data_IF_967829823425
#
_entry.id   IF_967829823425
#
_cell.length_a   1.000
_cell.length_b   1.000
_cell.length_c   1.000
_cell.angle_alpha   90.00
_cell.angle_beta   90.00
_cell.angle_gamma   90.00
#
_symmetry.space_group_name_H-M   'P 1'
#
loop_
_entity.id
_entity.type
_entity.pdbx_description
1 polymer ?
#
# COMPACT_ATOMS: atom_id res chain seq x y z
N UNK A 1 -7.31 15.74 -5.08
CA UNK A 1 -6.34 14.92 -5.74
C UNK A 1 -5.02 14.39 -4.59
N UNK A 2 -4.76 13.14 -4.56
CA UNK A 2 -4.25 12.08 -3.73
C UNK A 2 -2.75 12.58 -3.48
N UNK A 3 -2.58 13.05 -2.27
CA UNK A 3 -0.53 13.95 -1.44
C UNK A 3 -0.15 12.50 -1.48
N UNK A 4 -0.23 11.45 -1.71
CA UNK A 4 0.10 10.26 -1.03
C UNK A 4 0.69 9.79 -2.32
N UNK A 5 0.25 9.40 -3.60
CA UNK A 5 0.19 9.24 -5.15
C UNK A 5 1.40 10.01 -5.98
N UNK A 6 1.01 11.54 -5.34
CA UNK A 6 1.94 12.25 -6.15
C UNK A 6 3.71 12.63 -5.15
N UNK A 7 3.44 12.43 -4.15
CA UNK A 7 4.51 11.62 -3.57
C UNK A 7 5.40 9.87 -4.14
N UNK A 8 4.91 9.11 -4.50
CA UNK A 8 4.70 8.26 -4.94
C UNK A 8 5.49 8.17 -6.24
N UNK A 9 4.60 9.46 -7.39
CA UNK A 9 4.86 9.21 -8.29
C UNK A 9 6.22 10.11 -8.43
N UNK A 10 6.85 11.07 -7.40
CA UNK A 10 8.20 11.48 -7.37
C UNK A 10 9.31 10.81 -6.75
N UNK A 11 9.17 9.48 -7.24
CA UNK A 11 10.52 8.02 -6.51
C UNK A 11 10.42 7.76 -8.30
N UNK A 12 9.84 8.27 -9.42
CA UNK A 12 10.36 7.94 -10.94
C UNK A 12 11.51 8.44 -11.33
N UNK A 13 12.06 7.41 -12.10
CA UNK A 13 13.38 8.38 -13.18
C UNK A 13 12.16 9.57 -13.60
N UNK A 14 13.51 10.63 -14.23
CA UNK A 14 12.90 11.70 -14.74
C UNK A 14 12.31 11.66 -16.23
N UNK A 15 12.84 10.57 -16.85
CA UNK A 15 12.17 10.33 -18.66
C UNK A 15 10.94 9.33 -18.05
N UNK A 16 10.75 8.92 -17.31
CA UNK A 16 9.42 8.32 -17.26
C UNK A 16 8.23 9.20 -16.32
N UNK A 17 8.85 9.99 -15.17
CA UNK A 17 8.13 10.68 -14.60
C UNK A 17 7.16 11.24 -15.16
N UNK A 18 7.16 12.23 -16.19
CA UNK A 18 5.75 13.05 -16.86
C UNK A 18 5.22 12.08 -17.57
N UNK A 19 5.22 10.70 -18.31
CA UNK A 19 4.51 9.58 -18.44
C UNK A 19 3.33 8.99 -17.79
N UNK A 20 4.09 8.80 -16.87
CA UNK A 20 3.29 8.53 -15.11
C UNK A 20 2.53 9.57 -14.86
N UNK A 21 2.64 10.63 -14.82
CA UNK A 21 1.88 11.77 -14.27
C UNK A 21 1.05 11.91 -14.58
N UNK A 22 1.09 12.29 -16.44
CA UNK A 22 0.03 12.43 -17.51
C UNK A 22 -0.97 10.99 -17.73
N UNK A 23 -0.67 9.96 -17.20
CA UNK A 23 -1.24 8.59 -17.40
C UNK A 23 -2.18 8.73 -16.22
N UNK A 24 -1.95 8.95 -14.99
CA UNK A 24 -2.47 9.46 -13.65
C UNK A 24 -3.32 10.78 -13.77
N UNK A 25 -3.25 11.81 -14.18
CA UNK A 25 -4.25 12.74 -14.77
C UNK A 25 -5.27 12.59 -15.52
N UNK A 26 -5.18 12.08 -16.61
CA UNK A 26 -5.99 11.21 -17.47
C UNK A 26 -7.44 10.63 -16.92
N UNK A 27 -6.62 9.91 -15.97
CA UNK A 27 -7.04 8.86 -15.77
C UNK A 27 -7.80 9.33 -14.21
N UNK A 28 -7.50 9.82 -13.81
CA UNK A 28 -8.39 10.96 -12.55
C UNK A 28 -9.46 11.58 -13.30
N UNK A 29 -9.06 11.99 -14.23
CA UNK A 29 -10.52 13.14 -14.73
C UNK A 29 -11.46 12.20 -15.22
N UNK A 30 -11.19 10.89 -16.13
CA UNK A 30 -11.94 9.81 -15.98
C UNK A 30 -13.00 9.69 -15.04
N UNK A 31 -12.23 9.06 -13.81
CA UNK A 31 -12.86 8.47 -12.39
C UNK A 31 -13.65 9.71 -11.89
N UNK A 32 -13.20 11.15 -12.07
CA UNK A 32 -13.77 12.63 -11.44
C UNK A 32 -15.83 12.37 -12.45
N UNK A 33 -15.74 12.02 -13.63
CA UNK A 33 -16.54 12.09 -14.14
C UNK A 33 -17.65 10.82 -13.92
N UNK A 34 -16.61 9.85 -13.38
CA UNK A 34 -17.87 8.42 -13.44
C UNK A 34 -18.25 8.45 -11.87
N UNK A 35 -17.42 9.42 -11.26
CA UNK A 35 -17.61 9.54 -9.95
C UNK A 35 -18.74 10.31 -9.27
N UNK A 36 -19.02 11.62 -9.76
CA UNK A 36 -20.05 12.27 -9.87
C UNK A 36 -21.34 11.55 -10.32
N UNK A 37 -22.55 11.73 -9.09
CA UNK A 37 -23.34 11.44 -9.09
C UNK A 37 -24.44 12.49 -8.99
N UNK A 38 -24.34 13.88 -9.35
CA UNK A 38 -24.81 14.55 -9.22
C UNK A 38 -24.96 15.76 -10.30
N UNK A 39 -23.95 15.49 -11.31
CA UNK A 39 -23.94 16.64 -12.18
C UNK A 39 -24.43 16.35 -13.92
N UNK A 40 -24.43 14.72 -13.68
CA UNK A 40 -25.47 14.37 -14.88
C UNK A 40 -26.78 14.12 -15.11
N UNK A 41 -27.59 14.85 -15.79
CA UNK A 41 -29.09 14.64 -15.64
C UNK A 41 -29.70 13.05 -15.97
N UNK A 42 -29.25 12.14 -16.99
CA UNK A 42 -28.90 10.68 -17.13
C UNK A 42 -27.62 9.93 -16.54
N UNK A 43 -28.53 8.53 -16.49
CA UNK A 43 -27.17 7.58 -16.50
C UNK A 43 -26.48 7.62 -18.24
N UNK A 44 -27.28 7.64 -19.59
CA UNK A 44 -27.30 7.84 -20.73
C UNK A 44 -26.25 8.47 -21.02
N UNK A 45 -26.17 9.91 -20.10
CA UNK A 45 -25.60 11.46 -20.60
C UNK A 45 -23.97 10.70 -20.20
N UNK A 46 -23.86 10.50 -19.11
CA UNK A 46 -22.64 10.05 -18.52
C UNK A 46 -21.85 9.19 -18.90
N UNK A 47 -22.61 7.61 -19.37
CA UNK A 47 -22.17 6.42 -20.30
C UNK A 47 -21.49 6.87 -21.67
N UNK A 48 -21.98 8.14 -22.02
CA UNK A 48 -21.67 8.54 -23.52
C UNK A 48 -20.59 9.44 -23.51
N UNK A 49 -20.21 10.49 -22.21
CA UNK A 49 -19.26 10.66 -22.09
C UNK A 49 -18.02 10.10 -21.65
N UNK A 50 -18.28 9.34 -20.88
CA UNK A 50 -17.25 8.30 -20.06
C UNK A 50 -16.56 7.49 -21.76
N UNK A 51 -17.58 6.88 -22.60
CA UNK A 51 -17.17 6.22 -24.13
C UNK A 51 -16.61 7.17 -24.93
N UNK A 52 -16.60 8.32 -25.04
CA UNK A 52 -15.92 9.50 -26.02
C UNK A 52 -15.37 9.99 -25.74
N UNK A 53 -14.82 9.65 -23.89
CA UNK A 53 -13.77 10.76 -23.54
C UNK A 53 -12.07 10.18 -24.19
N UNK A 54 -12.00 9.57 -24.56
CA UNK A 54 -10.74 9.09 -25.20
C UNK A 54 -10.35 9.51 -26.77
N UNK A 55 -11.44 9.89 -27.11
CA UNK A 55 -11.43 10.67 -28.74
C UNK A 55 -12.16 11.70 -28.26
N UNK A 56 -12.60 12.77 -27.59
CA UNK A 56 -13.09 14.09 -27.47
C UNK A 56 -11.55 14.77 -26.30
N UNK A 57 -11.42 14.49 -24.51
CA UNK A 57 -10.63 14.66 -24.24
C UNK A 57 -8.87 14.58 -24.65
N UNK A 58 -8.68 13.53 -25.57
CA UNK A 58 -7.16 13.14 -25.53
C UNK A 58 -7.24 13.79 -26.96
N UNK A 59 -7.97 13.99 -27.76
CA UNK A 59 -7.81 14.78 -28.71
C UNK A 59 -8.55 16.33 -29.51
N UNK A 60 -8.89 16.80 -28.19
CA UNK A 60 -9.25 18.41 -28.45
C UNK A 60 -8.34 18.73 -27.77
N UNK A 61 -7.23 19.70 -28.21
CA UNK A 61 -6.94 20.79 -27.07
C UNK A 61 -7.60 21.48 -26.62
N UNK A 62 -8.84 22.08 -26.77
CA UNK A 62 -9.58 23.18 -26.29
C UNK A 62 -10.61 22.00 -25.16
N UNK A 63 -10.46 20.57 -25.42
CA UNK A 63 -12.10 20.37 -24.39
C UNK A 63 -11.31 20.65 -22.87
N UNK A 64 -12.72 20.77 -22.32
CA UNK A 64 -13.26 21.60 -20.75
C UNK A 64 -14.17 20.64 -20.12
N UNK A 65 -14.50 20.49 -18.63
CA UNK A 65 -15.80 20.27 -18.28
C UNK A 65 -16.06 21.13 -16.88
N UNK A 66 -17.40 21.70 -17.06
CA UNK A 66 -17.30 22.89 -16.20
C UNK A 66 -18.29 22.22 -15.19
N UNK A 67 -18.20 22.21 -13.45
CA UNK A 67 -19.20 21.93 -12.95
C UNK A 67 -18.89 20.59 -12.28
N UNK A 68 -18.27 19.57 -13.69
CA UNK A 68 -18.10 18.18 -12.33
C UNK A 68 -17.19 18.16 -11.54
N UNK A 69 -17.62 17.10 -10.56
CA UNK A 69 -16.59 17.01 -9.67
C UNK A 69 -16.50 17.82 -8.76
N UNK A 70 -15.62 17.84 -7.37
CA UNK A 70 -15.14 18.92 -6.40
C UNK A 70 -13.53 19.28 -6.13
N UNK A 71 -13.44 20.23 -5.76
CA UNK A 71 -12.17 21.07 -5.48
C UNK A 71 -10.97 20.51 -6.74
N UNK A 72 -10.14 20.41 -6.23
CA UNK A 72 -8.62 19.55 -7.38
C UNK A 72 -9.29 18.94 -8.65
N UNK A 73 -10.07 18.06 -8.16
CA UNK A 73 -10.67 17.11 -9.45
C UNK A 73 -11.36 18.06 -10.54
N UNK A 74 -12.22 19.19 -10.10
CA UNK A 74 -13.60 20.04 -10.89
C UNK A 74 -12.54 20.57 -11.15
N UNK A 75 -10.96 21.69 -10.63
CA UNK A 75 -10.28 22.18 -11.06
C UNK A 75 -9.90 21.20 -13.02
N UNK A 76 -9.01 20.07 -12.42
CA UNK A 76 -8.80 19.50 -13.44
C UNK A 76 -9.73 19.09 -14.32
N UNK A 77 -10.62 18.61 -14.62
CA UNK A 77 -11.39 18.57 -15.65
C UNK A 77 -11.60 20.33 -16.39
N UNK A 78 -12.05 21.11 -15.72
CA UNK A 78 -11.61 23.21 -16.01
C UNK A 78 -10.69 23.26 -16.89
N UNK A 79 -9.45 22.41 -16.51
CA UNK A 79 -7.92 23.04 -16.92
C UNK A 79 -7.51 21.89 -17.40
N UNK A 80 -8.23 21.22 -18.41
CA UNK A 80 -7.46 19.66 -18.92
C UNK A 80 -7.08 20.29 -20.01
N UNK A 81 -7.35 21.47 -20.82
CA UNK A 81 -5.97 21.94 -21.95
C UNK A 81 -4.67 21.89 -21.46
N UNK A 82 -4.50 22.23 -20.52
CA UNK A 82 -2.61 22.05 -19.84
C UNK A 82 -2.38 20.56 -19.63
N UNK A 83 -3.33 19.90 -19.17
CA UNK A 83 -3.13 18.26 -18.93
C UNK A 83 -3.22 17.63 -20.59
N UNK A 84 -3.90 18.16 -21.43
CA UNK A 84 -3.72 18.08 -23.06
C UNK A 84 -2.45 18.07 -23.81
N UNK A 85 -1.83 19.82 -23.38
CA UNK A 85 -0.57 19.93 -24.00
C UNK A 85 0.30 19.25 -23.67
N UNK A 86 1.02 18.79 -22.64
CA UNK A 86 1.87 17.26 -22.04
C UNK A 86 1.34 16.47 -22.43
N UNK A 87 0.23 16.31 -22.66
CA UNK A 87 -0.20 14.48 -23.10
C UNK A 87 0.32 14.72 -24.86
N UNK A 88 0.07 15.82 -25.39
CA UNK A 88 0.30 15.53 -27.17
C UNK A 88 1.98 16.01 -26.82
N UNK A 89 2.86 16.26 -26.06
CA UNK A 89 4.02 16.09 -26.22
C UNK A 89 4.39 14.77 -25.74
N UNK A 90 3.82 13.70 -25.19
CA UNK A 90 4.65 12.33 -25.01
C UNK A 90 4.93 11.93 -26.41
N UNK A 91 6.01 11.25 -26.24
CA UNK A 91 6.07 9.90 -26.78
C UNK A 91 4.97 9.32 -27.94
N UNK A 92 5.01 9.45 -28.86
CA UNK A 92 3.85 8.23 -29.29
C UNK A 92 3.49 6.77 -29.06
N UNK A 93 4.61 6.30 -28.21
CA UNK A 93 4.56 4.79 -27.74
C UNK A 93 3.23 4.94 -26.50
N UNK A 94 4.14 6.23 -25.55
CA UNK A 94 2.91 6.21 -24.26
C UNK A 94 1.47 6.74 -24.94
N UNK A 95 1.67 7.68 -25.66
CA UNK A 95 0.33 8.51 -26.14
C UNK A 95 -0.21 7.10 -26.30
N UNK A 96 -0.35 6.48 -27.15
CA UNK A 96 -0.97 5.30 -27.64
C UNK A 96 -1.13 3.79 -26.55
N UNK A 97 -0.37 3.78 -25.37
CA UNK A 97 -0.82 3.34 -24.33
C UNK A 97 -1.89 4.06 -23.42
N UNK A 98 -1.77 5.04 -22.91
CA UNK A 98 -2.53 5.98 -22.21
C UNK A 98 -3.88 6.19 -22.92
N UNK A 99 -4.19 6.18 -24.13
CA UNK A 99 -5.48 6.58 -24.70
C UNK A 99 -6.34 5.14 -25.05
N UNK A 100 -5.14 4.06 -24.83
CA UNK A 100 -5.80 2.46 -24.85
C UNK A 100 -6.25 1.70 -23.52
N UNK A 101 -5.63 2.72 -22.27
CA UNK A 101 -6.00 2.38 -21.07
C UNK A 101 -7.16 3.15 -20.49
N UNK A 102 -7.01 4.10 -21.28
CA UNK A 102 -8.01 5.43 -20.97
C UNK A 102 -9.50 4.94 -21.85
N UNK A 103 -9.40 4.53 -23.17
CA UNK A 103 -11.14 4.02 -23.83
C UNK A 103 -11.17 2.58 -22.85
N UNK A 104 -10.42 1.41 -22.28
CA UNK A 104 -10.68 0.38 -21.79
C UNK A 104 -11.16 0.40 -20.81
N UNK A 105 -10.92 1.61 -19.77
CA UNK A 105 -10.91 1.75 -18.35
C UNK A 105 -12.72 2.40 -18.65
N UNK A 106 -12.92 3.57 -19.32
CA UNK A 106 -13.84 4.20 -19.35
C UNK A 106 -15.13 3.55 -20.09
N UNK A 107 -14.88 2.41 -20.34
CA UNK A 107 -15.56 0.68 -21.44
C UNK A 107 -16.19 0.27 -20.32
N UNK A 108 -15.30 -0.22 -18.95
CA UNK A 108 -15.53 -0.56 -17.87
C UNK A 108 -16.07 -0.29 -17.06
N UNK A 109 -15.81 1.55 -16.67
CA UNK A 109 -16.75 1.93 -16.07
C UNK A 109 -18.45 2.09 -16.38
N UNK A 110 -18.11 2.63 -17.63
CA UNK A 110 -19.79 2.96 -18.41
C UNK A 110 -20.52 1.32 -17.99
N UNK A 111 -20.35 0.09 -17.90
CA UNK A 111 -20.57 -1.09 -17.91
C UNK A 111 -21.38 -0.64 -16.27
N UNK A 112 -20.57 -0.14 -15.65
CA UNK A 112 -20.97 -0.28 -13.90
C UNK A 112 -21.90 0.98 -13.72
N UNK A 113 -22.11 2.13 -14.46
CA UNK A 113 -22.84 3.14 -14.60
C UNK A 113 -24.47 3.00 -14.42
N UNK A 114 -24.53 2.00 -15.26
CA UNK A 114 -26.19 1.58 -14.93
C UNK A 114 -26.47 0.22 -13.79
N UNK A 115 -25.19 -0.26 -12.63
CA UNK A 115 -26.10 -0.94 -12.21
C UNK A 115 -26.10 -0.85 -11.01
N UNK A 116 -27.25 -0.80 -10.35
CA UNK A 116 -27.28 -1.05 -8.42
C UNK A 116 -26.39 -1.19 -7.66
N UNK A 117 -25.66 0.06 -7.22
CA UNK A 117 -24.44 -0.67 -6.61
C UNK A 117 -24.64 -0.14 -5.21
N UNK A 118 -26.21 0.57 -4.43
CA UNK A 118 -26.47 0.73 -3.16
C UNK A 118 -26.44 -0.29 -2.43
N UNK A 119 -26.51 -1.89 -2.92
CA UNK A 119 -25.83 -3.02 -2.04
C UNK A 119 -25.04 -4.13 -2.49
N UNK A 120 -23.91 -3.42 -3.36
CA UNK A 120 -22.61 -3.88 -3.74
C UNK A 120 -23.01 -4.91 -5.07
N UNK A 121 -21.77 -5.51 -5.09
CA UNK A 121 -21.60 -6.04 -6.61
C UNK A 121 -22.34 -7.21 -6.05
N UNK A 122 -22.62 -8.28 -7.35
CA UNK A 122 -23.59 -9.13 -7.27
C UNK A 122 -22.83 -10.88 -6.72
N UNK A 123 -21.51 -10.41 -7.06
CA UNK A 123 -20.83 -11.26 -6.88
C UNK A 123 -18.85 -11.48 -7.03
N UNK A 124 -18.31 -12.37 -6.30
CA UNK A 124 -17.23 -12.33 -6.26
C UNK A 124 -16.37 -11.91 -8.10
N UNK A 125 -16.99 -12.62 -9.06
CA UNK A 125 -16.78 -12.38 -9.79
C UNK A 125 -16.98 -10.83 -10.68
N UNK A 126 -18.22 -10.19 -10.17
CA UNK A 126 -18.39 -8.89 -10.34
C UNK A 126 -17.81 -7.85 -9.60
N UNK A 127 -16.97 -7.82 -8.66
CA UNK A 127 -16.31 -7.55 -7.96
C UNK A 127 -14.46 -7.24 -8.35
N UNK A 128 -14.48 -8.93 -8.42
CA UNK A 128 -12.94 -8.75 -9.23
C UNK A 128 -12.73 -8.12 -10.31
N UNK A 129 -14.15 -8.04 -11.65
CA UNK A 129 -13.80 -7.14 -13.02
C UNK A 129 -14.41 -5.52 -12.72
N UNK A 130 -14.80 -4.93 -11.47
CA UNK A 130 -15.15 -3.65 -11.03
C UNK A 130 -13.15 -3.35 -10.89
N UNK A 131 -12.64 -3.85 -9.95
CA UNK A 131 -11.36 -3.58 -9.22
C UNK A 131 -10.42 -4.10 -10.71
N UNK A 132 -10.59 -4.86 -11.63
CA UNK A 132 -9.86 -4.77 -13.07
C UNK A 132 -10.09 -3.79 -13.67
N UNK A 133 -11.33 -3.04 -13.98
CA UNK A 133 -11.60 -1.99 -15.02
C UNK A 133 -10.80 -0.59 -14.14
N UNK A 134 -10.93 -0.44 -12.75
CA UNK A 134 -10.59 0.87 -12.18
C UNK A 134 -9.25 0.80 -11.88
N UNK A 135 -8.49 -0.61 -11.43
CA UNK A 135 -7.31 -0.73 -11.04
C UNK A 135 -6.25 -1.87 -11.86
N UNK A 136 -6.90 -2.67 -12.16
CA UNK A 136 -6.12 -3.67 -13.41
C UNK A 136 -5.64 -3.25 -14.74
N UNK A 137 -6.20 -2.14 -14.87
CA UNK A 137 -6.30 -1.70 -16.12
C UNK A 137 -5.08 -0.51 -16.41
N UNK A 138 -4.72 -0.10 -14.68
CA UNK A 138 -4.05 0.50 -14.40
C UNK A 138 -2.43 0.11 -14.25
N UNK A 139 -2.69 -0.43 -13.76
CA UNK A 139 -1.02 -2.29 -13.45
C UNK A 139 -0.95 -2.16 -14.96
N UNK A 140 -1.54 -2.52 -15.73
CA UNK A 140 -1.30 -3.14 -17.35
C UNK A 140 -0.56 -1.46 -17.71
N UNK A 141 -1.45 -0.75 -17.57
CA UNK A 141 -0.81 0.95 -18.08
C UNK A 141 0.36 1.04 -17.50
N UNK A 142 0.77 1.14 -16.67
CA UNK A 142 2.00 1.38 -15.63
C UNK A 142 3.24 0.24 -16.63
N UNK A 143 2.73 -1.42 -16.15
CA UNK A 143 3.52 -2.09 -17.12
C UNK A 143 4.19 -2.08 -18.09
N UNK A 144 3.30 -1.45 -19.18
CA UNK A 144 3.43 -0.88 -20.79
C UNK A 144 4.40 0.36 -21.02
N UNK A 145 4.07 1.29 -20.18
CA UNK A 145 4.55 2.81 -19.94
C UNK A 145 6.49 2.49 -19.39
N UNK A 146 6.44 1.25 -18.56
CA UNK A 146 7.86 1.03 -18.27
C UNK A 146 8.42 0.50 -19.26
N UNK A 147 7.96 -0.44 -19.77
CA UNK A 147 8.63 -1.12 -20.98
C UNK A 147 8.46 -0.50 -21.91
N UNK A 148 7.60 0.49 -22.35
CA UNK A 148 8.25 1.80 -23.63
C UNK A 148 9.28 2.75 -23.19
N UNK A 149 9.49 2.65 -21.88
CA UNK A 149 10.58 4.20 -21.75
C UNK A 149 11.81 2.97 -21.74
N UNK A 150 11.95 1.89 -22.24
CA UNK A 150 13.40 1.75 -21.84
C UNK A 150 13.86 0.96 -20.53
N UNK A 151 12.98 1.45 -19.61
CA UNK A 151 13.63 0.93 -18.44
C UNK A 151 13.67 -0.37 -17.77
N UNK A 152 12.64 -1.04 -18.42
CA UNK A 152 12.45 -2.42 -17.57
C UNK A 152 12.38 -3.29 -19.01
N UNK A 153 12.37 -4.52 -18.69
CA UNK A 153 12.59 -5.94 -19.90
C UNK A 153 10.94 -5.33 -20.51
N UNK A 154 11.18 -5.29 -21.85
CA UNK A 154 10.15 -5.13 -23.02
C UNK A 154 9.26 -6.54 -22.33
N UNK A 155 9.18 -7.35 -21.84
CA UNK A 155 8.37 -8.61 -21.43
C UNK A 155 7.60 -8.49 -20.31
N UNK A 156 8.01 -6.98 -19.56
CA UNK A 156 7.09 -6.94 -18.64
C UNK A 156 5.27 -6.47 -18.84
N UNK A 157 5.60 -6.10 -20.06
CA UNK A 157 4.35 -5.32 -21.07
C UNK A 157 3.43 -6.44 -21.42
N UNK A 158 3.80 -7.81 -20.94
CA UNK A 158 3.07 -8.98 -21.40
C UNK A 158 2.92 -9.73 -20.04
N UNK A 159 3.05 -9.19 -19.04
CA UNK A 159 3.00 -10.09 -17.56
C UNK A 159 1.22 -9.15 -17.23
N UNK A 160 0.19 -9.53 -17.88
CA UNK A 160 -1.46 -9.01 -17.99
C UNK A 160 -2.09 -9.26 -16.50
N UNK A 161 -1.82 -10.65 -16.22
CA UNK A 161 -2.29 -11.38 -14.96
C UNK A 161 -2.09 -10.61 -13.82
N UNK A 162 -0.17 -10.97 -13.90
CA UNK A 162 0.61 -10.33 -12.21
C UNK A 162 0.29 -8.85 -12.19
N UNK A 163 0.44 -7.77 -13.45
CA UNK A 163 0.02 -6.50 -13.20
C UNK A 163 -1.66 -5.93 -12.90
N UNK A 164 -2.61 -7.24 -13.49
CA UNK A 164 -4.20 -6.91 -12.82
C UNK A 164 -4.04 -7.24 -11.34
N UNK A 165 -3.41 -8.42 -10.35
CA UNK A 165 -3.29 -8.79 -9.07
C UNK A 165 -2.90 -7.62 -8.50
N UNK A 166 -1.79 -6.78 -9.09
CA UNK A 166 -1.32 -5.68 -8.12
C UNK A 166 -2.54 -4.61 -8.02
N UNK A 167 -3.16 -4.10 -9.04
CA UNK A 167 -4.37 -3.09 -9.03
C UNK A 167 -5.70 -3.63 -8.26
N UNK A 168 -5.83 -5.21 -8.54
CA UNK A 168 -7.03 -5.58 -7.69
C UNK A 168 -6.29 -5.50 -6.08
N UNK A 169 -5.37 -5.85 -5.73
CA UNK A 169 -5.08 -5.74 -4.65
C UNK A 169 -5.04 -4.34 -3.60
N UNK A 170 -4.30 -3.26 -4.49
CA UNK A 170 -4.99 -2.25 -3.99
C UNK A 170 -6.27 -1.43 -3.93
N UNK A 171 -7.11 -2.11 -5.05
CA UNK A 171 -8.45 -1.67 -4.92
C UNK A 171 -9.55 -2.20 -3.92
N UNK A 172 -9.24 -3.86 -3.81
CA UNK A 172 -9.88 -4.40 -2.87
C UNK A 172 -9.41 -4.36 -1.38
N UNK A 173 -8.36 -3.54 -1.12
CA UNK A 173 -7.78 -2.87 0.10
C UNK A 173 -8.47 -1.67 0.55
N UNK A 174 -8.55 -0.55 -0.53
CA UNK A 174 -9.74 0.73 -0.96
C UNK A 174 -10.97 0.53 -0.16
N UNK A 175 -11.19 -1.03 -1.01
CA UNK A 175 -13.03 -0.98 -0.81
C UNK A 175 -13.20 -1.38 0.05
N UNK A 176 -12.14 -2.47 0.89
CA UNK A 176 -12.57 -2.62 2.43
C UNK A 176 -12.56 -1.61 3.29
N UNK A 177 -11.54 -1.29 3.31
CA UNK A 177 -11.14 0.10 4.22
C UNK A 177 -12.21 0.94 4.17
N UNK A 178 -12.95 1.53 3.12
CA UNK A 178 -13.56 2.87 2.31
C UNK A 178 -15.30 2.41 2.81
N UNK A 179 -15.63 0.49 3.27
CA UNK A 179 -16.89 0.79 3.48
C UNK A 179 -17.98 1.46 3.69
N UNK A 180 -18.27 1.95 4.95
CA UNK A 180 -19.00 2.82 5.63
C UNK A 180 -18.72 4.08 4.75
N UNK A 181 -18.05 4.93 3.63
CA UNK A 181 -17.75 6.19 3.06
C UNK A 181 -18.93 5.54 1.63
N UNK A 182 -18.39 4.82 1.52
CA UNK A 182 -18.91 4.38 -0.10
C UNK A 182 -20.41 3.77 0.34
N UNK A 183 -21.11 2.89 0.83
CA UNK A 183 -22.30 2.49 1.77
C UNK A 183 -22.94 4.33 2.02
N UNK A 184 -22.73 4.75 2.32
CA UNK A 184 -23.01 5.87 2.60
C UNK A 184 -23.26 7.12 1.57
N UNK A 185 -22.40 6.45 0.83
CA UNK A 185 -22.77 7.84 -0.55
C UNK A 185 -23.62 6.53 -1.48
N UNK A 186 -24.05 5.37 -1.36
CA UNK A 186 -24.82 4.92 -2.50
C UNK A 186 -23.84 3.93 -3.33
N UNK A 187 -22.81 4.08 -3.08
CA UNK A 187 -22.16 3.62 -3.80
C UNK A 187 -21.06 2.30 -3.22
N UNK A 188 -21.65 1.23 -2.58
CA UNK A 188 -21.32 0.23 -2.20
C UNK A 188 -20.20 -1.05 -3.66
N UNK A 189 -19.70 -1.59 -3.23
CA UNK A 189 -18.88 -2.49 -3.63
C UNK A 189 -18.27 -4.04 -2.58
N UNK A 190 -18.86 -4.43 -1.87
CA UNK A 190 -18.87 -5.35 -1.36
C UNK A 190 -19.57 -6.26 -1.97
N UNK A 191 -19.30 -7.83 -1.97
CA UNK A 191 -20.06 -8.83 -3.26
C UNK A 191 -20.96 -8.90 -2.26
N UNK A 192 -22.62 -9.32 -3.26
CA UNK A 192 -23.52 -9.75 -2.13
C UNK A 192 -23.61 -11.19 -1.79
N UNK A 193 -22.56 -12.26 -2.83
CA UNK A 193 -22.53 -13.84 -2.69
C UNK A 193 -21.84 -13.43 -1.04
N UNK A 194 -21.17 -12.39 -0.72
CA UNK A 194 -20.15 -12.83 0.76
C UNK A 194 -21.17 -12.18 1.74
N UNK A 195 -21.45 -10.90 1.93
CA UNK A 195 -21.92 -10.10 2.47
C UNK A 195 -23.41 -10.59 3.21
N UNK A 196 -24.01 -11.38 2.38
CA UNK A 196 -25.55 -12.19 2.51
C UNK A 196 -25.18 -13.21 3.43
N UNK A 197 -24.52 -13.72 3.42
CA UNK A 197 -24.11 -14.78 4.47
C UNK A 197 -24.33 -14.75 5.73
N UNK A 198 -24.01 -13.34 6.24
CA UNK A 198 -23.42 -13.04 7.49
C UNK A 198 -24.83 -11.50 8.29
N UNK A 199 -25.38 -11.28 6.59
CA UNK A 199 -26.29 -10.41 6.94
C UNK A 199 -28.47 -10.91 7.42
N UNK A 200 -28.73 -11.21 8.19
CA UNK A 200 -29.79 -11.41 8.48
C UNK A 200 -30.98 -11.07 7.68
N UNK A 201 -30.66 -9.59 7.90
CA UNK A 201 -31.77 -8.78 7.10
C UNK A 201 -31.79 -8.29 5.74
N UNK A 202 -30.84 -9.21 4.96
CA UNK A 202 -30.47 -8.77 3.58
C UNK A 202 -30.08 -7.52 3.08
N UNK A 203 -29.40 -7.15 3.58
CA UNK A 203 -29.29 -5.02 3.97
C UNK A 203 -27.69 -5.33 4.18
N UNK A 204 -27.17 -4.01 2.89
CA UNK A 204 -25.44 -4.73 3.32
C UNK A 204 -25.63 -3.24 4.64
N UNK A 205 -26.38 -2.34 4.75
CA UNK A 205 -26.52 -1.45 6.08
C UNK A 205 -26.37 -2.25 7.25
N UNK A 206 -26.68 -3.72 7.29
CA UNK A 206 -26.65 -4.32 8.45
C UNK A 206 -25.50 -3.97 9.18
N UNK A 207 -24.42 -3.45 8.84
CA UNK A 207 -22.96 -3.71 9.53
C UNK A 207 -22.21 -2.32 9.82
N UNK A 208 -23.38 -1.34 8.93
CA UNK A 208 -23.12 0.25 9.16
C UNK A 208 -23.50 0.74 10.30
N UNK A 209 -22.11 0.90 11.95
CA UNK A 209 -23.11 1.60 12.95
C UNK A 209 -23.52 0.66 13.75
N UNK A 210 -22.88 -0.86 13.84
CA UNK A 210 -23.01 -1.94 14.42
C UNK A 210 -23.89 -1.49 16.00
N UNK A 211 -25.25 -1.72 16.62
CA UNK A 211 -25.49 -1.39 17.72
C UNK A 211 -25.44 -2.45 18.15
N UNK A 212 -25.46 -3.63 18.15
CA UNK A 212 -25.45 -5.13 18.68
C UNK A 212 -24.59 -5.81 18.63
N UNK A 213 -24.18 -6.61 19.18
CA UNK A 213 -23.37 -7.94 19.42
C UNK A 213 -22.94 -8.81 18.17
N UNK A 214 -25.10 -9.58 17.81
CA UNK A 214 -24.95 -9.85 17.00
C UNK A 214 -24.63 -9.28 15.64
N UNK A 215 -24.71 -8.13 15.40
CA UNK A 215 -24.70 -7.25 14.22
C UNK A 215 -22.45 -7.19 14.07
N UNK A 216 -22.16 -7.19 14.88
CA UNK A 216 -20.61 -6.57 15.20
C UNK A 216 -20.28 -8.06 14.85
N UNK A 217 -20.47 -9.01 15.43
CA UNK A 217 -19.80 -10.64 15.30
C UNK A 217 -19.78 -10.53 13.86
N UNK A 218 -21.27 -10.63 13.45
CA UNK A 218 -21.66 -10.88 12.18
C UNK A 218 -20.67 -10.15 10.89
N UNK A 219 -20.81 -8.83 10.87
CA UNK A 219 -19.57 -7.84 10.44
C UNK A 219 -18.29 -8.46 10.57
N UNK A 220 -17.86 -8.77 11.88
CA UNK A 220 -16.48 -9.24 11.24
C UNK A 220 -16.36 -10.53 10.54
N UNK A 221 -17.26 -11.63 10.69
CA UNK A 221 -17.09 -12.36 9.49
C UNK A 221 -17.23 -12.51 8.06
N UNK A 222 -17.99 -10.82 7.67
CA UNK A 222 -18.17 -10.43 6.42
C UNK A 222 -16.77 -10.10 5.93
N UNK A 223 -15.93 -8.94 7.26
CA UNK A 223 -14.46 -8.13 6.97
C UNK A 223 -13.84 -9.44 6.86
N UNK A 224 -13.39 -10.20 7.77
CA UNK A 224 -12.34 -11.37 7.60
C UNK A 224 -12.41 -12.09 6.56
N UNK A 225 -13.54 -12.49 6.12
CA UNK A 225 -13.88 -13.39 4.66
C UNK A 225 -12.87 -12.33 3.26
N UNK A 226 -13.11 -10.95 3.26
CA UNK A 226 -13.15 -9.93 2.12
C UNK A 226 -11.27 -9.42 2.13
N UNK A 227 -11.26 -9.36 3.89
CA UNK A 227 -9.32 -9.27 3.99
C UNK A 227 -8.50 -10.79 3.59
N UNK A 228 -9.25 -11.69 3.68
CA UNK A 228 -8.65 -12.74 3.33
C UNK A 228 -8.70 -13.16 1.54
N UNK A 229 -9.78 -13.01 0.77
CA UNK A 229 -9.89 -12.87 -0.09
C UNK A 229 -8.73 -11.43 -0.81
N UNK A 230 -8.92 -10.68 -0.18
CA UNK A 230 -7.28 -9.64 -0.90
C UNK A 230 -6.30 -10.00 -0.66
N UNK A 231 -5.90 -11.01 0.51
CA UNK A 231 -4.17 -11.53 0.96
C UNK A 231 -3.55 -12.49 0.08
N UNK A 232 -4.98 -13.51 -0.86
CA UNK A 232 -4.85 -14.35 -1.53
C UNK A 232 -4.25 -13.70 -2.70
N UNK A 233 -4.29 -12.51 -3.04
CA UNK A 233 -3.86 -11.97 -4.32
C UNK A 233 -1.92 -11.75 -4.14
N UNK A 234 -1.77 -11.79 -2.48
CA UNK A 234 -0.27 -11.04 -2.21
C UNK A 234 1.36 -12.23 -2.93
N UNK A 235 0.82 -13.60 -3.37
CA UNK A 235 2.30 -14.03 -4.33
C UNK A 235 2.06 -13.55 -5.41
N UNK A 236 0.85 -12.83 -6.18
CA UNK A 236 1.49 -12.78 -7.01
C UNK A 236 1.79 -11.34 -7.36
N UNK A 237 1.24 -10.17 -6.44
CA UNK A 237 1.88 -9.13 -6.01
C UNK A 237 3.72 -8.96 -6.09
N UNK A 238 3.96 -10.03 -5.05
CA UNK A 238 5.46 -10.15 -4.58
C UNK A 238 6.20 -10.69 -6.14
N UNK A 239 5.13 -11.74 -6.93
CA UNK A 239 5.72 -12.56 -8.06
C UNK A 239 6.11 -10.79 -9.39
N UNK A 240 5.14 -10.44 -9.11
CA UNK A 240 5.48 -9.37 -10.12
C UNK A 240 6.50 -7.92 -9.76
N UNK A 241 6.56 -7.85 -8.45
CA UNK A 241 7.69 -7.01 -8.04
C UNK A 241 9.26 -7.69 -8.24
N UNK A 242 9.64 -8.92 -7.96
CA UNK A 242 10.47 -10.05 -8.58
C UNK A 242 10.81 -9.77 -10.02
N UNK A 243 9.80 -9.30 -11.16
CA UNK A 243 10.53 -9.04 -12.23
C UNK A 243 10.82 -7.88 -12.32
N UNK A 244 10.91 -6.76 -11.52
CA UNK A 244 11.07 -5.37 -11.78
C UNK A 244 13.08 -5.34 -11.70
N UNK A 245 13.35 -4.08 -13.01
CA UNK A 245 14.86 -4.12 -12.92
C UNK A 245 15.17 -2.55 -11.93
N UNK A 246 14.45 -1.56 -12.37
CA UNK A 246 14.63 -0.54 -12.13
C UNK A 246 14.47 -0.29 -10.46
N UNK A 247 15.08 0.46 -9.66
CA UNK A 247 15.20 0.50 -8.60
C UNK A 247 13.73 1.22 -8.29
N UNK A 248 13.82 2.62 -8.63
CA UNK A 248 12.70 3.32 -8.76
C UNK A 248 11.86 2.93 -9.27
N UNK A 249 11.35 2.51 -10.31
CA UNK A 249 10.14 2.02 -10.97
C UNK A 249 9.98 0.96 -9.61
N UNK A 250 10.62 0.30 -8.93
CA UNK A 250 10.43 -1.12 -7.92
C UNK A 250 9.82 -0.03 -6.99
N UNK A 251 10.42 0.80 -6.39
CA UNK A 251 10.05 1.89 -5.43
C UNK A 251 8.62 2.41 -5.44
N UNK A 252 8.73 2.86 -6.66
CA UNK A 252 7.00 3.18 -7.11
C UNK A 252 6.29 2.39 -7.00
N UNK A 253 6.23 1.01 -7.14
CA UNK A 253 4.94 0.02 -7.45
C UNK A 253 5.00 -0.81 -6.04
N UNK A 254 6.24 -0.66 -5.02
CA UNK A 254 6.17 -1.70 -4.17
C UNK A 254 5.73 -0.53 -2.51
N UNK A 255 5.93 0.71 -2.42
CA UNK A 255 5.82 1.43 -1.50
C UNK A 255 3.22 1.08 -1.34
N UNK A 256 3.01 1.40 -2.35
CA UNK A 256 1.24 1.60 -2.50
C UNK A 256 1.11 0.00 -1.93
N UNK A 257 1.93 -1.16 -2.21
CA UNK A 257 1.50 -2.84 -1.65
C UNK A 257 2.06 -2.75 -0.60
N UNK A 258 2.94 -2.51 0.12
CA UNK A 258 3.26 -2.42 1.51
C UNK A 258 1.99 -1.57 2.49
N UNK A 259 1.84 -0.39 2.20
CA UNK A 259 0.71 0.40 2.43
C UNK A 259 -0.46 -0.49 2.58
N UNK A 260 -0.47 -0.96 1.70
CA UNK A 260 -1.86 -1.95 1.34
C UNK A 260 -1.97 -3.37 2.34
N UNK A 261 -1.16 -4.17 2.66
CA UNK A 261 -1.15 -4.97 3.61
C UNK A 261 -0.87 -4.68 5.12
N UNK A 262 -0.20 -3.60 5.33
CA UNK A 262 -0.32 -2.49 6.53
C UNK A 262 -1.90 -2.13 6.80
N UNK A 263 -2.56 -1.56 5.60
CA UNK A 263 -4.21 -1.20 6.15
C UNK A 263 -5.05 -2.47 6.13
N UNK A 264 -4.89 -3.55 5.70
CA UNK A 264 -5.46 -5.13 5.64
C UNK A 264 -4.97 -5.42 7.14
N UNK A 265 -4.01 -5.37 7.43
CA UNK A 265 -3.79 -5.68 9.10
C UNK A 265 -4.71 -5.14 10.48
N UNK A 266 -4.91 -3.57 9.57
CA UNK A 266 -5.07 -2.55 10.65
C UNK A 266 -7.08 -3.31 10.24
N UNK A 267 -7.38 -3.56 8.93
CA UNK A 267 -8.83 -3.67 9.09
C UNK A 267 -9.10 -4.95 9.93
N UNK A 268 -8.18 -5.99 9.51
CA UNK A 268 -8.72 -7.30 9.88
C UNK A 268 -9.26 -7.72 11.45
N UNK A 269 -10.27 -8.06 11.74
CA UNK A 269 -11.00 -7.66 13.15
C UNK A 269 -11.33 -6.99 13.16
N UNK A 270 -11.53 -5.83 13.10
CA UNK A 270 -12.00 -4.32 13.37
C UNK A 270 -12.97 -3.22 13.18
N UNK A 271 -13.69 -3.38 14.03
CA UNK A 271 -14.65 -2.70 13.87
C UNK A 271 -15.06 -1.53 13.31
N UNK A 272 -13.83 -0.59 13.66
CA UNK A 272 -13.94 0.53 13.21
C UNK A 272 -14.04 1.25 11.76
N UNK A 273 -14.08 -0.22 11.33
CA UNK A 273 -14.02 -0.28 9.78
C UNK A 273 -15.88 0.29 9.23
N UNK A 274 -17.07 -0.46 10.23
CA UNK A 274 -18.43 0.05 10.29
C UNK A 274 -18.59 1.04 11.08
N UNK A 275 -17.78 2.13 11.65
CA UNK A 275 -18.33 3.51 11.87
C UNK A 275 -17.64 4.66 11.57
N UNK A 276 -16.69 4.24 10.88
CA UNK A 276 -15.90 5.32 10.19
C UNK A 276 -14.45 5.31 9.20
N UNK A 277 -13.43 5.85 9.26
CA UNK A 277 -12.60 5.31 8.01
C UNK A 277 -10.76 5.30 8.63
N UNK A 278 -10.30 3.74 8.67
CA UNK A 278 -9.27 3.28 9.48
C UNK A 278 -8.27 3.87 8.31
N UNK A 279 -7.09 4.03 9.04
CA UNK A 279 -6.08 4.49 8.62
C UNK A 279 -4.88 4.32 9.40
N UNK A 280 -3.48 3.72 8.51
CA UNK A 280 -2.57 4.03 9.20
C UNK A 280 -1.65 4.92 9.85
N UNK A 281 -1.23 5.26 10.48
CA UNK A 281 -0.82 6.25 10.96
C UNK A 281 0.77 6.91 10.72
N UNK A 282 0.60 8.23 10.20
CA UNK A 282 1.68 8.99 9.33
C UNK A 282 3.04 8.11 9.48
N UNK A 283 3.73 8.21 10.98
CA UNK A 283 4.83 7.72 11.45
C UNK A 283 5.03 5.83 10.76
N UNK A 284 3.75 5.09 10.78
CA UNK A 284 4.18 3.74 10.18
C UNK A 284 4.43 4.15 8.70
N UNK A 285 2.97 4.92 8.60
CA UNK A 285 3.61 5.13 6.56
C UNK A 285 4.86 5.67 6.02
N UNK A 286 5.68 6.19 7.08
CA UNK A 286 6.91 6.77 6.80
C UNK A 286 8.31 5.68 6.94
N UNK A 287 7.40 5.13 8.54
CA UNK A 287 8.68 3.71 7.98
C UNK A 287 8.32 2.99 7.18
N UNK A 288 7.11 2.30 6.90
CA UNK A 288 7.13 1.79 5.54
C UNK A 288 7.79 2.04 4.34
N UNK A 289 7.63 3.50 3.92
CA UNK A 289 8.17 4.10 2.84
C UNK A 289 9.86 3.80 3.01
N UNK A 290 10.70 3.77 4.17
CA UNK A 290 11.97 3.95 4.66
C UNK A 290 12.28 2.16 4.71
N UNK A 291 11.54 1.39 4.85
CA UNK A 291 12.00 0.25 4.53
C UNK A 291 11.81 -0.73 3.36
N UNK A 292 11.06 0.35 2.39
CA UNK A 292 10.72 -0.36 0.82
C UNK A 292 11.60 0.24 0.31
N UNK A 293 13.33 -0.21 0.60
CA UNK A 293 14.27 -0.05 -0.16
C UNK A 293 14.70 -0.97 -1.70
N UNK A 294 14.12 -2.24 -1.16
CA UNK A 294 14.68 -3.59 -2.07
C UNK A 294 13.68 -4.63 -2.17
N UNK A 295 14.19 -5.79 -2.10
CA UNK A 295 13.07 -6.85 -2.14
C UNK A 295 13.16 -7.28 -0.56
N UNK A 296 14.18 -7.32 -0.08
CA UNK A 296 14.15 -7.75 0.98
C UNK A 296 13.34 -7.10 2.05
N UNK A 297 13.32 -5.74 2.13
CA UNK A 297 12.69 -4.71 2.47
C UNK A 297 11.03 -5.15 2.20
N UNK A 298 10.82 -5.40 1.34
CA UNK A 298 9.21 -5.66 1.06
C UNK A 298 9.17 -7.00 1.22
N UNK A 299 10.01 -8.02 1.28
CA UNK A 299 9.56 -9.42 2.17
C UNK A 299 9.15 -9.53 3.88
N UNK A 300 10.35 -8.97 4.45
CA UNK A 300 10.30 -8.44 5.46
C UNK A 300 9.02 -8.00 5.85
N UNK A 301 8.53 -6.91 5.28
CA UNK A 301 6.96 -6.13 5.38
C UNK A 301 5.88 -6.82 5.57
N UNK A 302 5.91 -7.73 4.52
CA UNK A 302 4.70 -8.98 4.47
C UNK A 302 5.05 -9.41 4.95
N UNK A 303 6.06 -10.03 5.73
CA UNK A 303 6.37 -11.43 6.72
C UNK A 303 5.51 -10.57 7.87
N UNK A 304 5.93 -9.97 8.24
CA UNK A 304 5.49 -9.05 9.53
C UNK A 304 3.71 -9.18 9.85
N UNK A 305 3.41 -8.45 8.47
CA UNK A 305 1.91 -8.06 9.08
C UNK A 305 0.86 -9.12 8.41
N UNK A 306 1.80 -10.29 7.81
CA UNK A 306 0.69 -11.76 7.57
C UNK A 306 1.01 -12.57 9.36
N UNK A 307 2.22 -12.54 9.93
CA UNK A 307 2.04 -12.92 11.09
C UNK A 307 1.46 -12.29 12.27
N UNK A 308 1.48 -10.91 11.79
CA UNK A 308 0.17 -9.83 13.05
C UNK A 308 -1.47 -10.59 12.49
N UNK A 309 -1.47 -10.59 11.42
CA UNK A 309 -2.87 -11.36 11.48
C UNK A 309 -3.14 -13.29 11.52
N UNK A 310 -2.09 -13.39 11.50
CA UNK A 310 -2.28 -14.64 12.13
C UNK A 310 -2.53 -14.69 13.75
N UNK A 311 -2.02 -13.67 14.45
CA UNK A 311 -1.75 -13.38 15.86
C UNK A 311 -2.71 -13.24 16.63
N UNK A 312 -3.62 -12.85 15.44
CA UNK A 312 -5.02 -11.62 15.43
C UNK A 312 -6.08 -12.53 15.41
N UNK A 313 -6.21 -13.33 14.25
CA UNK A 313 -7.01 -14.50 14.23
C UNK A 313 -7.22 -15.50 15.28
N UNK A 314 -6.03 -16.02 15.61
CA UNK A 314 -5.16 -16.84 16.86
C UNK A 314 -6.12 -16.58 18.48
N UNK A 315 -6.03 -15.35 18.51
CA UNK A 315 -6.23 -14.75 19.73
C UNK A 315 -7.46 -14.46 19.90
N UNK A 316 -8.49 -14.02 18.54
CA UNK A 316 -9.59 -14.05 18.42
C UNK A 316 -10.12 -15.37 18.55
N UNK A 317 -10.17 -16.66 17.96
CA UNK A 317 -10.24 -18.06 18.38
C UNK A 317 -10.24 -18.50 19.79
N UNK A 318 -9.41 -18.04 20.35
CA UNK A 318 -9.01 -18.35 21.57
C UNK A 318 -9.81 -18.21 22.68
N UNK A 319 -10.60 -16.78 22.09
CA UNK A 319 -12.00 -16.06 22.77
C UNK A 319 -13.35 -16.70 22.82
N UNK A 320 -13.01 -17.61 21.84
CA UNK A 320 -14.05 -18.46 21.58
C UNK A 320 -14.81 -17.55 20.10
N UNK A 321 -14.51 -16.77 19.29
CA UNK A 321 -14.74 -16.36 18.05
C UNK A 321 -14.78 -17.49 17.13
N UNK A 322 -15.67 -17.92 16.15
CA UNK A 322 -16.16 -19.20 15.58
C UNK A 322 -15.77 -17.91 13.80
N UNK A 323 -14.96 -17.91 13.09
CA UNK A 323 -14.50 -17.38 12.15
C UNK A 323 -14.42 -18.14 10.99
N UNK A 324 -15.89 -18.10 10.43
CA UNK A 324 -15.86 -19.21 8.77
C UNK A 324 -14.67 -19.03 7.94
N UNK A 325 -14.03 -17.99 8.13
CA UNK A 325 -12.45 -17.68 7.17
C UNK A 325 -11.74 -18.61 8.01
N UNK A 326 -11.40 -18.09 9.11
CA UNK A 326 -10.39 -18.37 9.91
C UNK A 326 -9.19 -19.35 9.14
N UNK A 327 -9.37 -20.95 8.76
CA UNK A 327 -8.36 -21.66 7.78
C UNK A 327 -7.77 -21.18 6.64
N UNK A 328 -8.78 -20.67 5.69
CA UNK A 328 -8.41 -19.65 4.61
C UNK A 328 -8.17 -18.39 4.84
N UNK A 329 -8.08 -17.70 6.18
CA UNK A 329 -7.09 -16.78 6.68
C UNK A 329 -5.40 -17.18 6.70
N UNK A 330 -5.28 -18.59 7.66
CA UNK A 330 -4.34 -18.98 8.20
C UNK A 330 -3.26 -19.47 6.51
N UNK A 331 -3.88 -19.83 5.50
CA UNK A 331 -3.59 -20.41 4.61
C UNK A 331 -3.46 -19.74 3.62
N UNK A 332 -3.68 -18.15 3.31
CA UNK A 332 -3.41 -17.46 3.09
C UNK A 332 -2.27 -16.14 3.32
N UNK A 333 -2.17 -16.57 4.68
CA UNK A 333 -1.23 -16.02 5.79
C UNK A 333 0.33 -16.58 5.89
N UNK A 334 0.12 -17.85 5.89
CA UNK A 334 0.92 -19.27 5.53
C UNK A 334 1.96 -18.88 4.28
N UNK A 335 0.81 -18.90 3.30
CA UNK A 335 1.75 -18.94 1.98
C UNK A 335 2.78 -17.76 1.65
N UNK A 336 2.10 -16.24 1.92
CA UNK A 336 2.83 -14.57 2.20
C UNK A 336 4.12 -15.62 3.48
N UNK A 337 3.98 -15.91 4.40
CA UNK A 337 5.19 -16.17 4.73
C UNK A 337 6.31 -17.05 5.04
N UNK A 338 5.80 -18.51 3.93
CA UNK A 338 6.71 -19.39 2.79
C UNK A 338 7.42 -18.52 2.14
N UNK A 339 6.74 -17.98 1.61
CA UNK A 339 7.40 -16.66 0.54
C UNK A 339 8.16 -16.27 0.81
N UNK A 340 8.31 -15.23 1.74
CA UNK A 340 9.27 -14.38 2.55
C UNK A 340 9.94 -14.84 3.61
N UNK A 341 10.15 -15.61 3.79
CA UNK A 341 10.61 -16.12 5.36
C UNK A 341 12.26 -16.41 5.28
N UNK A 342 12.45 -16.64 4.48
CA UNK A 342 14.33 -17.06 3.84
C UNK A 342 14.53 -15.45 3.49
N UNK A 343 14.48 -15.08 2.94
CA UNK A 343 14.57 -13.54 3.11
C UNK A 343 14.59 -12.49 4.29
N UNK A 344 13.58 -12.90 4.86
CA UNK A 344 13.21 -12.23 6.37
C UNK A 344 14.32 -12.62 7.61
N UNK A 345 14.92 -13.88 7.55
CA UNK A 345 15.94 -14.08 8.21
C UNK A 345 17.46 -13.73 7.56
N UNK A 346 17.45 -13.58 6.68
CA UNK A 346 18.66 -12.73 5.77
C UNK A 346 18.98 -11.36 6.54
N UNK A 347 17.47 -10.41 6.10
CA UNK A 347 17.42 -9.18 6.66
C UNK A 347 17.78 -8.97 8.73
N UNK A 348 17.31 -9.92 9.16
CA UNK A 348 17.56 -10.04 10.80
C UNK A 348 19.33 -10.32 11.24
N UNK A 349 19.58 -11.34 10.16
CA UNK A 349 21.21 -11.15 9.97
C UNK A 349 22.16 -10.24 10.00
N UNK A 350 21.30 -9.79 8.94
CA UNK A 350 22.93 -8.47 7.97
C UNK A 350 22.71 -7.28 9.36
N UNK A 351 21.29 -7.10 10.12
CA UNK A 351 21.52 -6.34 10.76
C UNK A 351 21.69 -6.20 12.21
N UNK A 352 21.55 -7.99 12.70
CA UNK A 352 22.26 -8.01 13.60
C UNK A 352 23.62 -8.02 13.46
N UNK A 353 24.43 -8.74 12.01
CA UNK A 353 26.05 -8.54 11.99
C UNK A 353 26.22 -6.92 11.76
N UNK A 354 25.43 -5.89 11.07
CA UNK A 354 25.96 -4.37 11.00
C UNK A 354 26.29 -3.70 12.20
N UNK A 355 24.81 -4.31 12.84
CA UNK A 355 25.05 -3.53 14.61
C UNK A 355 26.50 -3.57 15.53
N UNK A 356 26.50 -5.37 15.20
CA UNK A 356 28.19 -5.57 15.81
C UNK A 356 29.02 -5.22 15.02
N UNK A 357 29.16 -4.88 13.80
CA UNK A 357 29.86 -4.42 13.17
C UNK A 357 30.99 -2.74 13.38
N UNK A 358 29.40 -1.98 13.58
CA UNK A 358 29.32 -0.69 14.23
C UNK A 358 30.22 -0.68 15.59
N UNK A 359 29.24 -1.34 16.43
CA UNK A 359 30.34 -1.47 17.94
C UNK A 359 31.36 -1.83 18.06
N UNK A 360 31.82 -2.93 17.13
CA UNK A 360 33.32 -3.16 17.37
C UNK A 360 34.26 -2.54 16.34
N UNK A 361 33.99 -1.52 15.79
CA UNK A 361 34.54 -0.36 14.61
C UNK A 361 34.42 0.87 15.91
N UNK A 362 33.39 0.96 16.68
CA UNK A 362 33.33 2.13 17.71
C UNK A 362 34.30 1.50 18.82
N UNK A 363 34.40 0.64 19.46
CA UNK A 363 34.94 0.05 20.40
C UNK A 363 36.53 0.14 19.92
N UNK A 364 37.14 0.14 18.94
CA UNK A 364 38.00 -0.34 18.02
C UNK A 364 38.77 1.04 18.02
N UNK A 365 38.22 2.40 17.38
CA UNK A 365 38.23 3.76 17.15
C UNK A 365 38.69 4.15 19.22
N UNK A 366 37.91 3.72 20.14
CA UNK A 366 37.94 3.86 21.21
C UNK A 366 39.41 3.44 21.77
N UNK A 367 39.91 2.42 21.96
CA UNK A 367 40.90 1.47 22.53
C UNK A 367 42.07 2.33 21.33
N UNK A 368 41.85 2.36 20.30
CA UNK A 368 43.10 3.08 19.35
C UNK A 368 43.60 4.92 19.94
N UNK A 369 42.48 5.39 20.50
CA UNK A 369 42.53 6.75 20.99
C UNK A 369 43.20 6.59 22.23
N UNK A 370 42.86 5.63 23.47
CA UNK A 370 43.23 5.03 24.29
C UNK A 370 44.83 4.57 24.34
N UNK A 371 45.50 3.98 23.10
CA UNK A 371 46.73 3.62 23.06
C UNK A 371 47.85 4.61 22.48
N UNK A 372 47.26 5.80 21.73
CA UNK A 372 47.82 6.57 21.17
C UNK A 372 48.35 7.52 22.19
N UNK A 373 47.78 7.65 23.65
CA UNK A 373 48.17 8.58 24.39
C UNK A 373 49.59 7.85 25.49
N UNK A 374 50.61 8.26 25.16
CA UNK A 374 51.71 7.90 25.81
C UNK A 374 51.60 9.10 26.25
N UNK A 375 52.03 9.49 27.78
CA UNK A 375 52.21 10.26 28.32
C UNK A 375 53.89 10.30 28.68
N UNK A 376 54.47 11.43 27.92
CA UNK A 376 55.81 12.31 28.18
C UNK A 376 56.11 12.72 29.89
N UNK A 377 56.60 12.27 30.38
CA UNK A 377 57.08 12.54 31.41
C UNK A 377 57.61 13.95 31.77
N UNK A 378 57.15 15.03 31.33
CA UNK A 378 57.82 16.30 31.82
C UNK A 378 56.64 17.54 31.69
N UNK A 379 56.20 18.09 32.58
CA UNK A 379 55.29 19.01 33.31
C UNK A 379 54.52 19.19 32.50
N UNK A 380 52.84 18.54 33.16
CA UNK A 380 51.50 18.95 32.51
C UNK A 380 51.38 20.26 32.93
N UNK A 381 51.11 21.38 31.95
CA UNK A 381 50.30 22.64 32.19
C UNK A 381 48.72 22.48 32.25
N UNK A 382 47.92 22.71 33.41
CA UNK A 382 46.56 22.61 33.83
C UNK A 382 45.55 22.39 32.43
N UNK A 383 46.15 23.00 31.57
CA UNK A 383 45.46 23.27 30.39
C UNK A 383 45.56 22.44 29.36
N UNK A 384 46.79 21.31 29.18
CA UNK A 384 46.06 20.06 28.93
C UNK A 384 45.80 19.10 29.35
N UNK A 385 45.36 18.93 30.39
CA UNK A 385 44.26 18.21 31.75
C UNK A 385 42.76 18.64 30.94
N UNK A 386 42.55 19.61 30.61
CA UNK A 386 41.45 20.31 30.18
C UNK A 386 40.72 19.80 28.59
N UNK A 387 41.88 20.03 27.91
CA UNK A 387 41.67 19.45 26.69
C UNK A 387 41.49 18.11 27.18
N UNK A 388 41.72 17.12 27.42
CA UNK A 388 41.95 15.83 27.32
C UNK A 388 40.76 15.08 28.06
N UNK A 389 39.96 15.95 29.71
CA UNK A 389 39.28 15.53 29.66
C UNK A 389 37.32 16.55 28.72
N UNK A 390 37.45 17.23 28.02
CA UNK A 390 37.23 17.75 27.17
C UNK A 390 36.60 17.17 26.04
N UNK A 391 37.71 16.92 25.59
CA UNK A 391 37.71 15.40 24.41
C UNK A 391 36.95 13.99 24.69
N UNK A 392 37.02 14.02 26.16
CA UNK A 392 36.85 12.39 26.84
C UNK A 392 34.96 12.87 26.61
N UNK A 393 34.93 13.88 27.50
CA UNK A 393 33.24 14.05 27.97
C UNK A 393 32.45 14.22 26.51
N UNK A 394 33.22 15.05 25.29
CA UNK A 394 32.40 15.03 23.91
C UNK A 394 32.63 13.99 23.85
N UNK A 395 33.22 12.54 23.36
CA UNK A 395 33.42 11.48 23.48
C UNK A 395 32.39 10.56 23.68
N UNK A 396 32.22 10.47 25.40
CA UNK A 396 31.24 10.22 25.95
C UNK A 396 29.88 10.31 25.79
N UNK A 397 29.37 11.97 25.53
CA UNK A 397 28.67 12.46 25.39
C UNK A 397 27.99 12.13 24.29
N UNK A 398 28.63 11.94 22.94
CA UNK A 398 28.16 11.19 21.30
C UNK A 398 28.18 10.24 21.11
N UNK A 399 28.54 10.02 22.72
CA UNK A 399 28.14 7.93 22.35
C UNK A 399 26.97 7.93 23.66
N UNK A 400 26.96 8.77 24.03
CA UNK A 400 25.47 8.88 25.16
C UNK A 400 24.00 9.46 24.01
N UNK A 401 24.34 10.14 23.31
CA UNK A 401 23.38 10.34 22.02
C UNK A 401 23.58 9.73 20.90
N UNK A 402 24.33 8.51 20.81
CA UNK A 402 24.46 7.67 19.61
C UNK A 402 23.78 6.28 20.19
N UNK A 403 24.06 6.36 21.64
CA UNK A 403 23.07 5.40 22.35
C UNK A 403 21.76 5.17 22.62
N UNK A 404 21.35 6.41 23.17
CA UNK A 404 20.10 6.98 23.84
C UNK A 404 18.97 7.25 22.27
N UNK A 405 20.12 7.52 20.79
CA UNK A 405 19.06 7.49 19.50
C UNK A 405 18.74 5.84 19.13
N UNK A 406 19.98 4.75 19.23
CA UNK A 406 19.91 3.45 19.06
C UNK A 406 19.25 3.10 20.09
N UNK A 407 19.21 3.55 21.65
CA UNK A 407 17.83 2.86 22.42
C UNK A 407 16.55 3.13 21.97
N UNK A 408 16.17 4.87 21.62
CA UNK A 408 15.40 5.22 21.26
C UNK A 408 14.75 4.69 19.91
N UNK A 409 15.43 4.44 18.62
CA UNK A 409 15.06 3.84 17.66
C UNK A 409 15.45 2.08 17.65
N UNK A 410 15.76 1.67 18.66
CA UNK A 410 14.99 -0.05 19.07
C UNK A 410 14.17 0.12 20.16
N UNK A 411 13.69 0.69 20.97
CA UNK A 411 12.83 0.71 21.90
C UNK A 411 11.27 1.15 20.84
N UNK A 412 11.34 2.29 19.76
CA UNK A 412 10.13 2.48 19.13
C UNK A 412 9.88 1.45 17.73
N UNK A 413 11.26 0.24 17.50
CA UNK A 413 11.13 -0.80 17.07
C UNK A 413 11.19 -1.93 18.11
N UNK A 414 11.22 -2.08 19.17
CA UNK A 414 11.07 -3.35 20.19
C UNK A 414 9.70 -3.04 20.84
N UNK A 415 9.11 -1.77 20.93
CA UNK A 415 7.35 -1.59 20.92
C UNK A 415 6.71 -2.03 20.45
N UNK A 416 7.15 -2.18 18.75
CA UNK A 416 5.96 -2.46 18.01
C UNK A 416 6.51 -4.15 17.77
N UNK A 417 7.79 -4.45 18.09
CA UNK A 417 8.34 -5.97 17.88
C UNK A 417 8.11 -6.49 19.14
N UNK A 418 8.12 -6.47 20.84
CA UNK A 418 7.69 -6.75 21.54
C UNK A 418 5.94 -6.74 22.35
N UNK A 419 5.79 -5.87 21.70
CA UNK A 419 4.26 -6.01 21.77
C UNK A 419 3.95 -7.69 20.97
N UNK A 420 4.71 -8.09 19.65
CA UNK A 420 4.18 -9.43 18.79
C UNK A 420 5.19 -10.48 19.12
N UNK A 421 6.42 -9.95 19.75
CA UNK A 421 7.23 -11.16 20.20
C UNK A 421 6.54 -12.47 21.01
N UNK A 422 5.81 -11.57 22.13
CA UNK A 422 5.01 -12.58 23.15
C UNK A 422 3.99 -13.89 22.46
N UNK A 423 3.53 -13.23 20.90
CA UNK A 423 2.21 -13.67 20.75
C UNK A 423 3.10 -14.57 19.53
N UNK A 424 4.52 -14.94 18.57
CA UNK A 424 4.82 -14.87 17.74
C UNK A 424 5.97 -16.36 18.46
N UNK A 425 6.18 -16.48 19.96
CA UNK A 425 6.46 -17.29 20.59
C UNK A 425 5.43 -18.41 21.36
N UNK A 426 4.11 -17.63 21.22
CA UNK A 426 3.26 -18.80 21.69
C UNK A 426 2.47 -19.78 20.67
N UNK A 427 2.58 -19.24 19.23
CA UNK A 427 2.45 -19.61 17.66
C UNK A 427 3.22 -20.56 17.58
N UNK A 428 4.36 -20.71 17.82
CA UNK A 428 6.06 -21.75 17.63
C UNK A 428 5.95 -22.90 18.61
N UNK A 429 5.36 -22.56 19.91
CA UNK A 429 5.34 -23.21 20.96
C UNK A 429 3.94 -24.75 21.04
N UNK A 430 3.06 -23.87 19.87
CA UNK A 430 1.83 -24.85 19.59
C UNK A 430 1.68 -25.84 18.28
N UNK A 431 2.70 -25.56 17.26
CA UNK A 431 3.08 -26.05 16.24
C UNK A 431 3.86 -27.81 16.46
N UNK A 432 4.51 -27.68 17.95
CA UNK A 432 5.44 -28.52 17.96
C UNK A 432 5.11 -29.49 19.05
N UNK A 433 3.23 -29.22 19.19
CA UNK A 433 2.96 -30.31 20.25
C UNK A 433 1.82 -30.88 19.53
N UNK A 434 1.77 -30.75 18.15
CA UNK A 434 0.59 -31.51 17.18
C UNK A 434 1.69 -31.77 15.91
#
# INVERSE_FOLDING_TARGET
MSRSFAAVIRQLPSQLLVDVLIFYLVLRALDTIEDDMTFFESNEDKVRILLSFHKTALADPQWTMTGCGEGDERRLLEEFPKCHSVFAALPEASRKVISDITLRMATGMAEFVNKDLGQGTSDISQYNRYCHFVAGLVGEGLSRLFSVSGLESPSLAGELHLSDQMGLFLQKTNIIRDYLEDYVDGRAFWPQSVWKKYSPTGDLGYFANPTTEEAKKAGFHCLNELVTDALELVPDCLSYLSKLQCAEIFRFCAIPQVMAIATLDKCYHNGDVFTGVVKIRKGMSCMLINDTTDFFGVHGIFYRFATSIICKADKECSKGFVDPSYERTIKACRTILELTEVEAKQVKHASLVNGTMIVASSCAAAAASCVAYKPSTSSMNKNSVAVVTTAATAAMASFGILSFFKTYLSKSRQSVVSSLLPAAKLCEKRSQVE
#
